data_IF_979687778525
#
_entry.id   IF_979687778525
#
_cell.length_a   1.000
_cell.length_b   1.000
_cell.length_c   1.000
_cell.angle_alpha   90.00
_cell.angle_beta   90.00
_cell.angle_gamma   90.00
#
_symmetry.space_group_name_H-M   'P 1'
#
loop_
_entity.id
_entity.type
_entity.pdbx_description
1 polymer ?
#
# COMPACT_ATOMS: atom_id res chain seq x y z
N UNK A 1 33.44 14.95 31.66
CA UNK A 1 33.19 13.84 30.19
C UNK A 1 31.97 12.97 30.50
N UNK A 2 31.85 12.15 31.43
CA UNK A 2 30.67 11.04 32.22
C UNK A 2 29.07 12.02 31.93
N UNK A 3 29.15 12.97 32.31
CA UNK A 3 27.78 13.70 32.59
C UNK A 3 27.22 14.30 31.09
N UNK A 4 28.06 14.36 29.90
CA UNK A 4 27.46 14.57 28.48
C UNK A 4 27.20 13.45 27.62
N UNK A 5 27.43 12.00 28.20
CA UNK A 5 26.69 10.87 27.31
C UNK A 5 25.43 10.12 28.35
N UNK A 6 25.61 10.53 29.32
CA UNK A 6 24.11 10.51 29.65
C UNK A 6 23.14 11.48 29.44
N UNK A 7 23.36 12.45 29.08
CA UNK A 7 22.88 13.34 28.59
C UNK A 7 21.97 13.12 27.05
N UNK A 8 23.48 12.26 26.30
CA UNK A 8 23.08 12.13 24.90
C UNK A 8 22.30 10.52 24.72
N UNK A 9 22.57 9.74 25.87
CA UNK A 9 21.34 8.66 26.15
C UNK A 9 20.02 8.99 26.39
N UNK A 10 19.53 9.77 27.13
CA UNK A 10 18.63 10.50 27.94
C UNK A 10 17.70 10.55 26.38
N UNK A 11 18.99 11.88 25.64
CA UNK A 11 18.14 12.62 24.14
C UNK A 11 17.54 11.77 23.15
N UNK A 12 18.39 10.47 23.19
CA UNK A 12 18.02 9.14 21.96
C UNK A 12 16.76 8.50 22.49
N UNK A 13 16.57 8.26 23.84
CA UNK A 13 15.23 7.68 24.19
C UNK A 13 14.27 7.95 24.33
N UNK A 14 14.15 9.54 24.52
CA UNK A 14 12.90 10.74 24.22
C UNK A 14 12.55 10.33 23.17
N UNK A 15 13.61 10.40 21.89
CA UNK A 15 13.25 10.41 20.57
C UNK A 15 12.82 9.38 20.14
N UNK A 16 13.29 8.04 20.59
CA UNK A 16 12.37 6.67 20.76
C UNK A 16 10.94 6.48 20.82
N UNK A 17 10.81 6.79 21.95
CA UNK A 17 9.56 6.68 22.77
C UNK A 17 8.64 8.20 21.97
N UNK A 18 9.42 8.94 21.06
CA UNK A 18 8.42 10.01 20.21
C UNK A 18 7.70 9.08 19.32
N UNK A 19 8.10 8.55 18.68
CA UNK A 19 8.06 7.40 17.32
C UNK A 19 7.10 6.34 17.95
N UNK A 20 7.09 5.91 19.06
CA UNK A 20 5.84 4.30 19.00
C UNK A 20 4.43 5.44 19.48
N UNK A 21 4.51 6.47 20.18
CA UNK A 21 3.26 6.85 20.35
C UNK A 21 2.38 7.37 19.43
N UNK A 22 3.61 8.03 17.99
CA UNK A 22 2.77 8.73 16.75
C UNK A 22 2.26 7.28 16.31
N UNK A 23 2.47 5.87 16.40
CA UNK A 23 1.94 4.71 15.85
C UNK A 23 0.81 4.04 16.07
N UNK A 24 0.52 5.12 17.48
CA UNK A 24 -0.41 4.22 18.17
C UNK A 24 -2.23 5.35 17.79
N UNK A 25 -2.02 6.05 16.74
CA UNK A 25 -3.01 7.24 16.85
C UNK A 25 -3.88 7.34 15.57
N UNK A 26 -3.98 6.05 14.69
CA UNK A 26 -4.53 5.93 13.48
C UNK A 26 -5.93 4.39 13.38
N UNK A 27 -6.26 4.85 14.00
CA UNK A 27 -7.87 4.09 14.20
C UNK A 27 -8.73 4.43 12.98
N UNK A 28 -8.65 4.11 12.11
CA UNK A 28 -9.77 4.63 11.31
C UNK A 28 -11.11 4.29 11.36
N UNK A 29 -11.93 5.53 10.91
CA UNK A 29 -13.77 5.67 10.99
C UNK A 29 -14.45 4.21 10.53
N UNK A 30 -15.46 3.22 10.91
CA UNK A 30 -15.98 2.32 10.84
C UNK A 30 -16.85 3.50 9.75
N UNK A 31 -16.96 3.26 8.73
CA UNK A 31 -18.16 3.55 7.30
C UNK A 31 -18.65 2.22 7.40
N UNK A 32 -19.73 2.22 7.35
CA UNK A 32 -20.20 0.88 6.72
C UNK A 32 -19.51 0.11 5.26
N UNK A 33 -19.21 -0.53 5.60
CA UNK A 33 -18.00 -0.93 4.26
C UNK A 33 -17.21 -2.15 4.57
N UNK A 34 -16.32 -3.17 3.58
CA UNK A 34 -15.83 -4.27 4.04
C UNK A 34 -14.42 -4.01 4.75
N UNK A 35 -15.09 -4.80 5.98
CA UNK A 35 -14.18 -4.92 7.30
C UNK A 35 -12.65 -5.70 6.38
N UNK A 36 -12.05 -4.31 5.83
CA UNK A 36 -10.43 -4.64 5.30
C UNK A 36 -9.50 -3.78 6.23
N UNK A 37 -8.65 -3.90 6.87
CA UNK A 37 -7.68 -2.60 6.69
C UNK A 37 -6.87 -2.17 5.80
N UNK A 38 -6.68 -1.62 5.19
CA UNK A 38 -6.30 -0.75 4.07
C UNK A 38 -4.23 -0.58 4.95
N UNK A 39 -3.08 -0.96 4.22
CA UNK A 39 -2.32 -0.48 4.46
C UNK A 39 -1.72 0.94 4.77
N UNK A 40 -0.97 2.05 5.46
CA UNK A 40 -0.79 3.24 5.43
C UNK A 40 0.28 3.62 3.84
N UNK A 41 -0.50 4.64 3.73
CA UNK A 41 0.07 4.81 1.84
C UNK A 41 1.54 5.89 2.18
N UNK A 42 1.88 6.03 3.25
CA UNK A 42 3.07 6.37 3.47
C UNK A 42 3.66 7.77 2.07
N UNK A 43 5.00 7.64 1.54
CA UNK A 43 5.05 8.86 0.93
C UNK A 43 4.25 8.76 -0.50
N UNK A 44 3.68 10.00 -0.81
CA UNK A 44 2.67 10.11 -2.10
C UNK A 44 3.58 10.25 -3.77
N UNK A 45 3.22 9.83 -4.64
CA UNK A 45 3.85 9.45 -5.83
C UNK A 45 4.28 11.77 -6.33
N UNK A 46 3.46 12.65 -5.37
CA UNK A 46 3.82 14.20 -5.40
C UNK A 46 5.44 14.71 -4.98
N UNK A 47 5.86 13.56 -4.25
CA UNK A 47 7.25 13.71 -3.69
C UNK A 47 8.25 13.47 -4.20
N UNK A 48 9.61 14.24 -4.33
CA UNK A 48 10.80 13.63 -4.98
C UNK A 48 11.43 12.36 -4.35
N UNK A 49 10.90 12.39 -2.98
CA UNK A 49 11.62 11.39 -2.54
C UNK A 49 10.56 10.19 -2.49
N UNK A 50 9.81 10.24 -3.56
CA UNK A 50 9.15 8.80 -3.74
C UNK A 50 9.72 7.99 -4.92
N UNK A 51 10.89 8.49 -5.76
CA UNK A 51 11.65 7.44 -6.73
C UNK A 51 12.54 6.45 -5.87
N UNK A 52 13.12 7.00 -4.52
CA UNK A 52 13.42 6.30 -3.31
C UNK A 52 12.60 5.19 -3.15
N UNK A 53 11.92 5.40 -2.75
CA UNK A 53 10.71 4.33 -2.09
C UNK A 53 10.40 3.44 -3.18
N UNK A 54 9.98 3.69 -4.93
CA UNK A 54 9.75 2.51 -6.22
C UNK A 54 10.64 1.99 -5.79
N UNK A 55 11.98 3.02 -6.40
CA UNK A 55 13.04 1.64 -6.33
C UNK A 55 13.96 0.92 -5.70
N UNK A 56 13.26 0.95 -4.03
CA UNK A 56 13.50 0.07 -2.91
C UNK A 56 12.37 -1.14 -3.46
N UNK A 57 11.01 -0.58 -3.40
CA UNK A 57 9.61 -1.66 -3.81
C UNK A 57 10.19 -2.11 -4.98
N UNK A 58 10.73 -1.98 -5.89
CA UNK A 58 10.90 -2.89 -7.16
C UNK A 58 12.41 -3.60 -6.99
N UNK A 59 13.22 -3.21 -6.16
CA UNK A 59 14.29 -3.69 -5.33
C UNK A 59 13.81 -5.54 -4.70
N UNK A 60 12.97 -5.40 -3.70
CA UNK A 60 12.74 -5.95 -2.66
C UNK A 60 11.69 -7.04 -4.08
N UNK A 61 11.05 -6.75 -4.79
CA UNK A 61 10.39 -7.45 -5.60
C UNK A 61 11.31 -8.67 -6.67
N UNK A 62 12.29 -7.87 -6.96
CA UNK A 62 13.35 -8.66 -7.54
C UNK A 62 14.14 -9.31 -7.02
N UNK A 63 14.42 -8.75 -5.63
CA UNK A 63 15.45 -9.75 -4.35
C UNK A 63 14.52 -10.96 -4.08
N UNK A 64 13.19 -10.88 -4.26
CA UNK A 64 12.45 -12.08 -3.50
C UNK A 64 12.23 -13.04 -4.41
N UNK A 65 12.98 -14.24 -4.21
CA UNK A 65 12.89 -15.44 -5.18
C UNK A 65 11.55 -16.69 -4.63
N UNK A 66 10.99 -16.07 -3.81
CA UNK A 66 9.76 -16.98 -3.46
C UNK A 66 8.90 -16.18 -3.67
N UNK A 67 7.55 -17.40 -4.47
CA UNK A 67 6.59 -16.84 -5.76
C UNK A 67 5.58 -16.47 -4.53
N UNK A 68 5.82 -17.48 -3.17
CA UNK A 68 4.16 -17.10 -2.39
C UNK A 68 4.48 -15.97 -1.22
N UNK A 69 5.56 -15.50 -1.14
CA UNK A 69 6.09 -13.99 -0.72
C UNK A 69 6.00 -13.11 -1.86
N UNK A 70 6.49 -13.32 -3.11
CA UNK A 70 6.17 -12.75 -4.10
C UNK A 70 4.72 -11.99 -4.36
N UNK A 71 3.69 -13.04 -4.09
CA UNK A 71 2.36 -12.80 -4.56
C UNK A 71 2.17 -11.77 -2.80
N UNK A 72 2.56 -12.11 -1.58
CA UNK A 72 2.26 -11.19 -0.41
C UNK A 72 2.85 -9.58 -0.49
N UNK A 73 3.83 -9.45 -1.51
CA UNK A 73 4.46 -8.08 -1.75
C UNK A 73 3.45 -7.73 -2.73
N UNK A 74 3.31 -7.96 -3.38
CA UNK A 74 2.48 -7.38 -4.33
C UNK A 74 0.93 -6.70 -4.04
N UNK A 75 0.15 -8.08 -3.42
CA UNK A 75 -0.69 -7.16 -2.82
C UNK A 75 -0.68 -5.87 -1.79
N UNK A 76 0.26 -6.07 -0.86
CA UNK A 76 1.20 -4.92 -0.09
C UNK A 76 1.18 -3.56 -0.97
N UNK A 77 1.92 -3.91 -2.12
CA UNK A 77 2.18 -2.95 -3.19
C UNK A 77 0.88 -2.49 -4.00
N UNK A 78 -0.11 -3.01 -4.11
CA UNK A 78 -1.13 -2.84 -4.66
C UNK A 78 -2.29 -1.97 -3.80
N UNK A 79 -2.28 -2.65 -2.36
CA UNK A 79 -3.67 -2.18 -1.52
C UNK A 79 -2.69 -1.11 -0.98
N UNK A 80 -1.12 -0.52 -1.03
CA UNK A 80 -0.83 0.78 -0.54
C UNK A 80 -0.87 1.86 -1.74
N UNK A 81 -0.99 1.56 -3.45
CA UNK A 81 -1.01 2.68 -4.05
C UNK A 81 -2.55 2.85 -4.44
N UNK A 82 -3.52 2.22 -3.74
CA UNK A 82 -4.88 2.37 -3.59
C UNK A 82 -4.85 3.63 -2.96
N UNK A 83 -4.37 3.52 -1.55
CA UNK A 83 -4.33 4.23 -0.44
C UNK A 83 -3.93 5.27 -0.45
N UNK A 84 -2.74 5.36 -1.77
CA UNK A 84 -2.23 6.67 -2.54
C UNK A 84 -2.63 7.31 -3.18
N UNK A 85 -3.51 6.77 -3.98
CA UNK A 85 -4.97 7.38 -5.01
C UNK A 85 -6.01 7.95 -4.33
N UNK A 86 -6.63 7.50 -3.41
CA UNK A 86 -7.44 7.86 -2.34
C UNK A 86 -7.21 9.30 -1.60
N UNK A 87 -6.11 9.54 -1.30
CA UNK A 87 -5.41 10.63 -0.96
C UNK A 87 -5.02 11.88 -1.91
N UNK A 88 -4.60 11.34 -3.10
CA UNK A 88 -4.62 12.25 -4.49
C UNK A 88 -5.54 12.70 -4.76
N UNK A 89 -6.49 11.93 -5.01
CA UNK A 89 -8.35 12.32 -4.80
C UNK A 89 -8.55 13.90 -3.82
N UNK A 90 -8.16 13.29 -2.89
CA UNK A 90 -8.75 14.39 -1.45
C UNK A 90 -7.83 15.82 -1.42
N UNK A 91 -7.04 15.53 -2.20
CA UNK A 91 -5.61 16.36 -2.95
C UNK A 91 -6.12 17.20 -4.18
N UNK A 92 -6.92 17.35 -4.97
CA UNK A 92 -7.41 17.63 -6.08
C UNK A 92 -6.74 16.91 -7.38
N UNK A 93 -5.62 15.86 -7.59
CA UNK A 93 -4.89 15.57 -7.91
C UNK A 93 -5.52 14.44 -8.65
N UNK A 94 -6.47 14.95 -9.49
CA UNK A 94 -7.18 13.23 -10.22
C UNK A 94 -6.34 12.12 -11.18
N UNK A 95 -5.95 13.04 -12.06
CA UNK A 95 -4.80 12.54 -12.94
C UNK A 95 -3.65 11.50 -12.44
N UNK A 96 -3.13 12.46 -11.59
CA UNK A 96 -2.46 11.29 -10.45
C UNK A 96 -2.66 10.37 -10.03
N UNK A 97 -4.01 10.62 -9.21
CA UNK A 97 -4.55 9.30 -8.39
C UNK A 97 -5.34 7.93 -9.48
N UNK A 98 -5.42 8.44 -10.42
CA UNK A 98 -5.92 7.17 -11.17
C UNK A 98 -4.90 6.62 -11.70
N UNK A 99 -3.53 7.04 -12.37
CA UNK A 99 -2.62 6.51 -12.97
C UNK A 99 -1.91 5.72 -11.38
N UNK A 100 -2.00 6.27 -10.37
CA UNK A 100 -1.83 5.69 -9.07
C UNK A 100 -2.36 4.27 -8.67
N UNK A 101 -3.44 4.35 -8.87
CA UNK A 101 -4.40 3.20 -8.56
C UNK A 101 -4.67 2.04 -9.82
N UNK A 102 -4.27 2.85 -11.24
CA UNK A 102 -3.81 1.86 -12.19
C UNK A 102 -2.73 1.02 -12.17
N UNK A 103 -1.47 1.53 -11.64
CA UNK A 103 -0.11 1.16 -11.24
C UNK A 103 -0.56 0.08 -9.91
N UNK A 104 -1.21 0.77 -9.26
CA UNK A 104 -1.69 -0.73 -8.00
C UNK A 104 -2.66 -1.72 -8.50
N UNK A 105 -3.40 -1.72 -8.93
CA UNK A 105 -4.17 -2.72 -9.98
C UNK A 105 -3.46 -3.55 -10.67
N UNK A 106 -2.44 -3.04 -11.74
CA UNK A 106 -1.57 -3.78 -12.32
C UNK A 106 -0.20 -4.56 -11.37
N UNK A 107 -0.29 -4.85 -10.25
CA UNK A 107 0.35 -5.43 -9.20
C UNK A 107 -1.03 -6.48 -8.51
N UNK A 108 -1.92 -6.03 -8.50
CA UNK A 108 -2.83 -7.26 -8.13
C UNK A 108 -2.97 -8.41 -9.02
N UNK A 109 -3.26 -7.45 -10.05
CA UNK A 109 -3.68 -8.66 -11.26
C UNK A 109 -2.33 -10.05 -11.51
N UNK A 110 -1.64 -9.73 -11.20
CA UNK A 110 -0.22 -10.44 -10.76
C UNK A 110 -0.10 -11.29 -9.79
N UNK A 111 -0.75 -10.78 -9.04
CA UNK A 111 -1.11 -12.16 -7.79
C UNK A 111 -1.83 -14.09 -8.45
N UNK A 112 -2.87 -13.69 -8.48
CA UNK A 112 -3.47 -15.37 -9.55
C UNK A 112 -2.24 -16.06 -10.37
N UNK A 113 -1.23 -15.27 -11.14
CA UNK A 113 -0.08 -15.62 -11.80
C UNK A 113 1.22 -16.45 -10.73
N UNK A 114 1.42 -15.68 -9.51
CA UNK A 114 2.62 -15.99 -8.53
C UNK A 114 1.93 -17.33 -7.58
N UNK A 115 0.62 -16.92 -7.22
CA UNK A 115 -0.28 -18.13 -7.04
C UNK A 115 -0.03 -19.46 -7.33
N UNK A 116 -0.51 -19.42 -8.81
CA UNK A 116 -0.47 -20.43 -9.86
C UNK A 116 1.41 -21.61 -9.94
N UNK A 117 2.14 -20.34 -10.14
CA UNK A 117 3.59 -20.95 -10.12
C UNK A 117 4.19 -21.42 -8.46
N UNK A 118 3.70 -20.86 -7.84
CA UNK A 118 3.69 -21.59 -5.72
C UNK A 118 3.20 -23.07 -6.31
N UNK A 119 1.94 -23.17 -6.74
CA UNK A 119 1.47 -24.53 -6.67
C UNK A 119 2.10 -24.96 -7.51
N UNK A 120 2.51 -25.07 -9.16
CA UNK A 120 3.34 -25.87 -9.91
C UNK A 120 4.40 -26.11 -8.69
N UNK A 121 5.27 -25.11 -7.78
CA UNK A 121 6.26 -25.64 -7.08
C UNK A 121 5.98 -26.65 -5.99
N UNK A 122 4.78 -27.22 -6.02
CA UNK A 122 4.32 -28.42 -4.74
C UNK A 122 4.40 -27.43 -3.30
N UNK A 123 4.15 -26.10 -3.42
CA UNK A 123 3.93 -24.76 -2.09
C UNK A 123 2.04 -24.65 -2.69
N UNK A 124 1.86 -24.67 -1.79
CA UNK A 124 0.28 -23.86 -1.40
C UNK A 124 0.26 -22.79 -0.43
N UNK A 125 -0.53 -21.99 -0.58
CA UNK A 125 -0.76 -20.52 -0.58
C UNK A 125 -1.69 -21.41 0.60
N UNK A 126 -1.61 -20.32 2.09
CA UNK A 126 -2.47 -20.91 3.44
C UNK A 126 -4.20 -20.15 2.64
N UNK A 127 -5.20 -20.30 3.25
CA UNK A 127 -6.49 -20.15 3.07
C UNK A 127 -6.55 -18.57 3.60
N UNK A 128 -5.86 -18.40 4.84
CA UNK A 128 -6.00 -17.06 5.38
C UNK A 128 -5.47 -16.14 4.15
N UNK A 129 -4.14 -16.32 3.13
CA UNK A 129 -3.76 -15.18 2.51
C UNK A 129 -4.79 -15.05 0.99
N UNK A 130 -5.19 -16.53 0.69
CA UNK A 130 -6.30 -16.58 -0.02
C UNK A 130 -7.83 -15.90 0.11
N UNK A 131 -7.87 -15.57 1.01
CA UNK A 131 -9.19 -14.75 1.79
C UNK A 131 -9.12 -13.74 1.93
N UNK A 132 -7.82 -13.11 2.67
CA UNK A 132 -6.86 -12.16 2.16
C UNK A 132 -7.27 -11.17 0.66
N UNK A 133 -6.68 -11.99 -0.20
CA UNK A 133 -6.70 -11.14 -1.41
C UNK A 133 -8.06 -11.12 -1.72
N UNK A 134 -8.93 -11.71 -1.26
CA UNK A 134 -10.52 -11.76 -1.74
C UNK A 134 -11.07 -10.83 -1.06
N UNK A 135 -10.85 -10.32 0.28
CA UNK A 135 -11.16 -9.47 1.13
C UNK A 135 -10.50 -7.90 0.15
N UNK A 136 -9.81 -7.74 0.09
CA UNK A 136 -8.35 -6.80 -0.57
C UNK A 136 -9.36 -5.94 -1.56
N UNK A 137 -10.07 -7.37 -2.21
CA UNK A 137 -10.21 -7.33 -4.18
C UNK A 137 -11.50 -6.35 -4.04
N UNK A 138 -12.25 -6.80 -3.16
CA UNK A 138 -13.76 -6.47 -2.74
C UNK A 138 -13.85 -4.55 -2.15
N UNK A 139 -12.19 -4.45 -1.29
CA UNK A 139 -12.38 -3.68 -0.67
C UNK A 139 -11.41 -2.15 -1.91
N UNK A 140 -11.12 -3.02 -2.95
CA UNK A 140 -10.21 -1.99 -3.97
C UNK A 140 -11.46 -1.56 -4.87
N UNK A 141 -12.27 -2.34 -5.23
CA UNK A 141 -13.58 -1.67 -6.26
C UNK A 141 -14.34 -1.46 -5.52
N UNK A 142 -14.72 -1.10 -3.45
CA UNK A 142 -15.48 -0.09 -2.91
C UNK A 142 -14.93 1.28 -2.95
N UNK A 143 -13.39 1.40 -2.74
CA UNK A 143 -12.93 2.61 -3.04
C UNK A 143 -12.65 3.00 -4.10
N UNK A 144 -12.26 2.54 -5.39
CA UNK A 144 -12.31 3.16 -6.90
C UNK A 144 -14.18 3.32 -7.20
N UNK A 145 -15.29 3.02 -7.02
CA UNK A 145 -16.44 3.15 -7.18
C UNK A 145 -16.27 4.53 -6.31
N UNK A 146 -15.90 4.59 -5.01
CA UNK A 146 -16.04 5.90 -4.47
C UNK A 146 -14.90 7.16 -4.47
N UNK A 147 -13.72 6.67 -5.14
CA UNK A 147 -13.28 7.62 -5.96
C UNK A 147 -13.49 8.32 -6.79
N UNK A 148 -14.28 7.26 -8.18
CA UNK A 148 -14.58 7.77 -9.07
C UNK A 148 -15.63 8.87 -9.08
N UNK A 149 -16.82 8.51 -8.00
CA UNK A 149 -18.39 9.45 -7.78
C UNK A 149 -17.32 11.22 -8.02
N UNK A 150 -16.32 11.02 -6.97
CA UNK A 150 -15.34 12.39 -6.59
C UNK A 150 -14.59 13.02 -7.41
N UNK A 151 -14.41 12.18 -8.65
CA UNK A 151 -13.59 12.96 -10.04
C UNK A 151 -14.34 13.62 -10.75
N UNK A 152 -14.29 14.99 -10.89
CA UNK A 152 -15.41 15.61 -11.81
C UNK A 152 -15.40 15.32 -13.24
N UNK A 153 -16.61 15.15 -13.41
CA UNK A 153 -16.63 14.32 -15.26
C UNK A 153 -15.49 15.21 -16.22
N UNK A 154 -15.14 14.36 -16.69
CA UNK A 154 -14.10 15.40 -17.81
C UNK A 154 -12.64 13.99 -17.81
N UNK A 155 -12.62 13.55 -16.72
CA UNK A 155 -10.83 12.37 -17.20
C UNK A 155 -11.78 10.85 -17.19
N UNK A 156 -12.72 10.39 -17.42
CA UNK A 156 -13.70 9.12 -17.61
C UNK A 156 -12.49 8.41 -18.86
N UNK A 157 -12.05 9.08 -19.93
CA UNK A 157 -11.10 8.78 -20.74
C UNK A 157 -9.81 8.12 -20.40
N UNK A 158 -9.19 8.13 -19.70
CA UNK A 158 -8.22 7.46 -19.01
C UNK A 158 -8.22 5.88 -18.30
N UNK A 159 -9.58 5.97 -18.19
CA UNK A 159 -10.01 4.28 -18.13
C UNK A 159 -10.05 2.92 -18.99
N UNK A 160 -9.82 3.39 -20.06
CA UNK A 160 -10.14 2.32 -21.36
C UNK A 160 -9.17 2.35 -22.58
N UNK A 161 -7.68 2.60 -21.68
CA UNK A 161 -6.63 2.47 -22.75
C UNK A 161 -5.34 1.52 -21.83
#
# INVERSE_FOLDING_TARGET
MKGLFIKLLLITAIFSFSIVFVYSQTMPNVENGVAYELPYAGLLPDHPLYIFKVARDQFTLWSTRDYLKKAQLYLLYSDKRLVMGQQLIKRGKSKLAITTVSKGEKYFLKIPDMLETTREQGAEATQDFVNKVKLSNVKHIEIIEKMAKEVPQGEENSLTA
#
